data_IF_430786848776
#
_entry.id   IF_430786848776
#
_cell.length_a   1.000
_cell.length_b   1.000
_cell.length_c   1.000
_cell.angle_alpha   90.00
_cell.angle_beta   90.00
_cell.angle_gamma   90.00
#
_symmetry.space_group_name_H-M   'P 1'
#
loop_
_entity.id
_entity.type
_entity.pdbx_description
1 polymer ?
#
# COMPACT_ATOMS: atom_id res chain seq x y z
N UNK A 1 -23.95 -1.99 21.57
CA UNK A 1 -22.18 -2.55 21.40
C UNK A 1 -22.53 -3.25 20.00
N UNK A 2 -22.04 -2.44 19.18
CA UNK A 2 -20.93 -1.93 18.34
C UNK A 2 -21.24 -0.63 17.75
N UNK A 3 -19.65 0.10 17.78
CA UNK A 3 -20.02 1.35 16.78
C UNK A 3 -19.91 1.45 15.43
N UNK A 4 -20.67 1.32 14.75
CA UNK A 4 -20.41 1.61 13.29
C UNK A 4 -18.93 2.59 13.04
N UNK A 5 -17.63 2.01 12.91
CA UNK A 5 -16.89 2.89 12.95
C UNK A 5 -16.59 3.15 11.16
N UNK A 6 -16.84 3.86 10.29
CA UNK A 6 -16.83 4.50 9.24
C UNK A 6 -15.59 3.64 9.29
N UNK A 7 -14.92 2.82 8.08
CA UNK A 7 -13.60 2.60 8.00
C UNK A 7 -13.30 3.27 7.12
N UNK A 8 -12.38 4.46 8.03
CA UNK A 8 -11.35 5.10 7.05
C UNK A 8 -10.13 4.64 6.51
N UNK A 9 -10.70 4.34 5.22
CA UNK A 9 -9.78 4.07 4.17
C UNK A 9 -8.35 5.04 4.02
N UNK A 10 -7.14 4.46 3.96
CA UNK A 10 -6.17 5.09 3.44
C UNK A 10 -5.57 5.01 2.03
N UNK A 11 -4.79 5.95 1.80
CA UNK A 11 -4.23 5.58 0.50
C UNK A 11 -2.48 4.90 1.49
N UNK A 12 -1.95 3.44 0.35
CA UNK A 12 -0.69 3.70 0.53
C UNK A 12 0.20 3.25 -0.30
N UNK A 13 1.64 3.59 -0.68
CA UNK A 13 2.35 3.28 -1.64
C UNK A 13 3.46 2.82 -0.72
N UNK A 14 3.55 1.62 -1.32
CA UNK A 14 4.80 0.10 -1.42
C UNK A 14 5.91 0.50 -2.51
N UNK A 15 7.29 0.81 -2.57
CA UNK A 15 8.23 0.34 -3.41
C UNK A 15 8.98 -0.79 -3.38
N UNK A 16 9.01 -1.82 -4.14
CA UNK A 16 9.82 -3.03 -3.94
C UNK A 16 11.40 -2.25 -4.08
N UNK A 17 12.56 -2.08 -3.57
CA UNK A 17 13.47 -1.70 -3.80
C UNK A 17 14.54 -2.65 -3.93
N UNK A 18 13.94 -4.32 -4.23
CA UNK A 18 14.80 -5.33 -4.41
C UNK A 18 15.27 -5.31 -5.72
N UNK A 19 16.02 -6.31 -5.80
CA UNK A 19 16.21 -6.84 -7.56
C UNK A 19 15.66 -8.41 -7.32
N UNK A 20 14.73 -8.35 -6.11
CA UNK A 20 13.60 -9.55 -6.47
C UNK A 20 12.47 -9.66 -6.69
N UNK A 21 11.85 -10.13 -7.63
CA UNK A 21 10.27 -10.69 -7.45
C UNK A 21 9.36 -10.86 -5.51
N UNK A 22 8.63 -9.98 -5.40
CA UNK A 22 8.05 -9.67 -4.15
C UNK A 22 6.13 -9.84 -4.15
N UNK A 23 5.57 -11.05 -3.04
CA UNK A 23 4.10 -10.59 -3.06
C UNK A 23 3.75 -9.92 -2.15
N UNK A 24 3.28 -9.06 -2.52
CA UNK A 24 2.50 -8.61 -1.56
C UNK A 24 1.04 -8.61 -0.88
N UNK A 25 0.61 -8.85 0.50
CA UNK A 25 -0.62 -9.51 0.88
C UNK A 25 -0.99 -8.56 1.70
N UNK A 26 -2.36 -8.73 2.00
CA UNK A 26 -3.18 -7.74 3.33
C UNK A 26 -4.06 -9.46 4.32
N UNK A 27 -3.43 -9.86 4.91
CA UNK A 27 -4.59 -11.28 5.31
C UNK A 27 -5.08 -10.61 6.54
N UNK A 28 -4.50 -10.02 7.56
CA UNK A 28 -5.14 -9.60 8.94
C UNK A 28 -6.70 -9.41 8.63
N UNK A 29 -7.12 -8.51 7.47
CA UNK A 29 -8.54 -7.79 7.69
C UNK A 29 -9.70 -9.04 7.10
N UNK A 30 -10.41 -9.56 7.64
CA UNK A 30 -11.49 -10.87 7.34
C UNK A 30 -12.36 -9.98 6.55
N UNK A 31 -12.72 -10.50 5.00
CA UNK A 31 -13.84 -10.89 4.48
C UNK A 31 -13.05 -9.75 3.00
N UNK A 32 -12.12 -9.01 3.08
CA UNK A 32 -11.02 -8.73 2.52
C UNK A 32 -9.74 -9.07 2.25
N UNK A 33 -9.89 -9.51 0.72
CA UNK A 33 -8.35 -10.25 0.24
C UNK A 33 -8.14 -8.97 -0.77
N UNK A 34 -6.36 -9.06 -0.47
CA UNK A 34 -5.42 -7.88 -1.57
C UNK A 34 -4.32 -8.80 -1.88
N UNK A 35 -4.00 -9.20 -2.92
CA UNK A 35 -3.08 -10.02 -3.03
C UNK A 35 -2.14 -9.13 -4.59
N UNK A 36 -0.92 -9.17 -4.40
CA UNK A 36 -0.49 -8.41 -5.84
C UNK A 36 1.22 -8.68 -5.51
N UNK A 37 1.77 -9.12 -7.33
CA UNK A 37 3.33 -9.65 -7.50
C UNK A 37 3.48 -8.05 -7.84
N UNK A 38 4.56 -7.80 -7.49
CA UNK A 38 5.76 -6.57 -7.58
C UNK A 38 7.00 -6.69 -7.95
N UNK A 39 7.19 -6.23 -8.98
CA UNK A 39 8.66 -6.53 -9.79
C UNK A 39 9.37 -5.41 -9.36
N UNK A 40 10.57 -5.87 -9.35
CA UNK A 40 12.02 -5.25 -8.88
C UNK A 40 11.92 -3.57 -9.57
N UNK A 41 12.05 -2.66 -8.46
CA UNK A 41 11.79 -1.40 -8.46
C UNK A 41 10.37 -0.61 -8.73
N UNK A 42 9.39 -1.58 -8.81
CA UNK A 42 8.38 -0.98 -9.22
C UNK A 42 7.39 -0.56 -7.82
N UNK A 43 6.45 0.75 -8.15
CA UNK A 43 5.83 1.11 -6.92
C UNK A 43 4.23 1.22 -7.27
N UNK A 44 3.49 0.10 -6.14
CA UNK A 44 2.55 -0.47 -6.34
C UNK A 44 1.63 0.91 -4.99
N UNK A 45 0.53 1.98 -5.81
CA UNK A 45 -0.15 2.42 -4.94
C UNK A 45 -1.92 1.49 -4.46
N UNK A 46 -2.24 1.44 -3.36
CA UNK A 46 -3.74 0.81 -3.16
C UNK A 46 -4.25 1.46 -1.57
N UNK A 47 -5.63 1.18 -1.29
CA UNK A 47 -5.85 2.04 -0.72
C UNK A 47 -6.39 0.96 0.56
N UNK A 48 -6.66 0.80 1.53
CA UNK A 48 -6.60 -0.47 2.31
C UNK A 48 -7.23 0.43 3.73
N UNK A 49 -7.17 -0.21 5.18
CA UNK A 49 -7.91 0.19 6.35
C UNK A 49 -6.50 0.67 7.00
N UNK A 50 -6.49 1.38 7.88
CA UNK A 50 -5.36 1.52 9.34
C UNK A 50 -4.86 0.41 9.91
N UNK A 51 -5.80 -0.75 10.01
CA UNK A 51 -5.30 -1.69 10.90
C UNK A 51 -4.86 -2.52 9.80
N UNK A 52 -5.03 -2.56 8.53
CA UNK A 52 -4.04 -3.65 8.09
C UNK A 52 -2.73 -3.67 7.73
N UNK A 53 -2.13 -4.78 7.64
CA UNK A 53 -1.03 -5.00 7.79
C UNK A 53 -0.37 -5.79 6.35
N UNK A 54 0.28 -5.00 5.73
CA UNK A 54 1.03 -5.38 4.54
C UNK A 54 2.38 -6.77 4.61
N UNK A 55 1.71 -7.85 4.18
CA UNK A 55 2.72 -8.96 4.47
C UNK A 55 3.60 -8.82 2.85
N UNK A 56 4.78 -8.67 2.85
CA UNK A 56 5.59 -9.20 2.02
C UNK A 56 6.60 -10.37 1.95
N UNK A 57 6.29 -11.13 0.95
CA UNK A 57 5.96 -12.79 0.30
C UNK A 57 7.30 -12.13 -0.13
N UNK A 58 8.68 -12.89 -0.04
CA UNK A 58 9.97 -13.51 -1.13
C UNK A 58 10.03 -14.98 -1.68
N UNK A 59 10.67 -15.26 -2.67
CA UNK A 59 11.14 -16.01 -3.22
C UNK A 59 10.70 -16.53 -4.65
N UNK A 60 11.01 -17.48 -5.29
CA UNK A 60 10.68 -18.19 -6.10
C UNK A 60 9.24 -18.46 -5.75
N UNK A 61 8.47 -18.92 -6.96
CA UNK A 61 6.70 -18.74 -7.02
C UNK A 61 6.43 -20.14 -6.07
N UNK A 62 7.06 -20.99 -6.02
CA UNK A 62 6.76 -22.35 -5.22
C UNK A 62 7.23 -22.19 -3.63
N UNK A 63 7.86 -21.47 -3.19
CA UNK A 63 8.12 -21.11 -1.36
C UNK A 63 8.28 -19.29 -1.17
N UNK A 64 7.31 -19.09 -1.47
CA UNK A 64 7.48 -17.72 -0.79
C UNK A 64 7.11 -17.35 0.34
N UNK A 65 8.56 -17.13 0.75
CA UNK A 65 8.47 -17.02 2.30
C UNK A 65 8.17 -15.59 3.07
N UNK A 66 7.06 -15.58 4.18
CA UNK A 66 6.91 -14.31 4.77
C UNK A 66 8.37 -13.67 5.31
N UNK A 67 8.77 -12.46 4.42
CA UNK A 67 9.61 -11.70 4.21
C UNK A 67 9.71 -10.99 5.49
N UNK A 68 8.66 -10.69 5.54
CA UNK A 68 8.19 -9.00 6.22
C UNK A 68 6.78 -8.58 6.45
N UNK A 69 6.02 -7.88 7.50
CA UNK A 69 5.05 -7.47 7.65
C UNK A 69 4.96 -6.03 7.98
N UNK A 70 4.88 -4.95 7.07
CA UNK A 70 4.53 -3.37 7.54
C UNK A 70 3.05 -3.01 7.86
N UNK A 71 2.98 -2.42 8.78
CA UNK A 71 1.72 -1.94 9.27
C UNK A 71 1.43 -0.83 8.00
N UNK A 72 -0.12 -0.56 7.59
CA UNK A 72 0.03 0.28 6.53
C UNK A 72 -0.13 1.65 6.62
N UNK A 73 -0.28 1.50 7.95
CA UNK A 73 0.26 3.34 8.69
C UNK A 73 1.38 4.07 8.79
N UNK A 74 2.04 3.22 8.10
CA UNK A 74 4.03 3.67 8.11
C UNK A 74 4.00 3.92 6.16
N UNK A 75 2.85 3.12 5.32
CA UNK A 75 2.72 3.27 4.16
C UNK A 75 2.29 4.84 3.68
N UNK A 76 1.55 4.93 4.63
CA UNK A 76 0.58 6.19 3.98
C UNK A 76 1.75 7.35 3.76
N UNK A 77 1.76 7.65 2.89
CA UNK A 77 1.88 9.15 2.52
C UNK A 77 1.11 10.24 3.26
N UNK A 78 2.07 11.27 4.05
CA UNK A 78 0.94 11.89 4.32
C UNK A 78 0.39 12.89 2.95
N UNK A 79 -0.81 12.86 2.86
CA UNK A 79 -1.70 13.51 2.29
C UNK A 79 -1.72 14.72 2.41
N UNK A 80 -0.21 15.19 1.17
CA UNK A 80 0.00 16.63 1.14
C UNK A 80 -1.06 17.47 0.78
N UNK A 81 -2.10 18.07 0.89
CA UNK A 81 -3.00 19.37 0.69
C UNK A 81 -2.60 19.96 -0.07
N UNK A 82 -0.98 20.04 -0.22
CA UNK A 82 -0.25 21.26 -0.76
C UNK A 82 -0.35 21.48 -2.39
N UNK A 83 -0.53 19.71 -2.97
CA UNK A 83 -0.84 19.61 -4.60
C UNK A 83 -1.93 19.83 -4.86
N UNK A 84 -2.69 21.24 -4.60
CA UNK A 84 -4.10 21.61 -5.39
C UNK A 84 -3.57 23.20 -5.72
N UNK A 85 -2.92 23.66 -5.49
CA UNK A 85 -2.51 25.28 -6.10
C UNK A 85 -0.89 25.39 -7.40
N UNK A 86 -0.56 24.27 -7.70
CA UNK A 86 0.36 24.32 -8.79
C UNK A 86 -0.32 24.18 -10.11
N UNK A 87 -1.70 24.15 -10.38
CA UNK A 87 -2.24 23.86 -11.88
C UNK A 87 -2.85 25.26 -11.81
N UNK A 88 -3.13 26.37 -11.92
CA UNK A 88 -3.46 28.00 -11.86
C UNK A 88 -2.49 28.45 -12.74
N UNK A 89 -1.06 27.80 -12.69
CA UNK A 89 -0.30 28.96 -12.73
C UNK A 89 -0.05 28.30 -14.20
N UNK A 90 -0.35 27.96 -15.27
CA UNK A 90 -0.45 27.39 -16.49
C UNK A 90 -1.37 27.64 -17.84
N UNK A 91 -2.14 29.35 -17.47
CA UNK A 91 -2.90 30.21 -18.25
C UNK A 91 -2.58 31.50 -18.51
N UNK A 92 -1.74 31.44 -18.99
CA UNK A 92 -1.40 32.66 -19.48
C UNK A 92 0.30 32.68 -20.22
N UNK A 93 0.30 32.45 -21.68
CA UNK A 93 1.12 32.90 -22.58
C UNK A 93 0.98 32.83 -23.88
#
# INVERSE_FOLDING_TARGET
MTTLKSPHKILCRYTNHTSKFQVIRITNISHWFFERTVIPWETVIFETFREAQLEIHTGIMMSAILSDIIPCTQLTQPYDMSIKQSQLMRKTA
#
